data_IF_165163604192
#
_entry.id   IF_165163604192
#
_cell.length_a   1.000
_cell.length_b   1.000
_cell.length_c   1.000
_cell.angle_alpha   90.00
_cell.angle_beta   90.00
_cell.angle_gamma   90.00
#
_symmetry.space_group_name_H-M   'P 1'
#
loop_
_entity.id
_entity.type
_entity.pdbx_description
1 polymer ?
#
# COMPACT_ATOMS: atom_id res chain seq x y z
N UNK A 1 -0.79 -19.32 7.02
CA UNK A 1 -1.48 -18.53 5.14
C UNK A 1 -1.75 -19.61 4.23
N UNK A 2 -2.89 -20.33 3.90
CA UNK A 2 -3.38 -21.36 3.17
C UNK A 2 -2.56 -20.99 1.83
N UNK A 3 -1.80 -21.99 1.31
CA UNK A 3 -1.13 -21.68 -0.20
C UNK A 3 -1.68 -21.50 -1.22
N UNK A 4 -3.51 -21.50 -1.30
CA UNK A 4 -3.68 -21.13 -2.43
C UNK A 4 -4.79 -20.08 -2.98
N UNK A 5 -4.75 -18.94 -1.79
CA UNK A 5 -5.41 -17.88 -1.12
C UNK A 5 -4.93 -16.83 -2.41
N UNK A 6 -4.31 -16.56 -3.01
CA UNK A 6 -3.41 -16.22 -3.63
C UNK A 6 -3.83 -15.63 -4.95
N UNK A 7 -4.29 -14.45 -5.64
CA UNK A 7 -4.61 -14.10 -6.83
C UNK A 7 -6.24 -14.12 -7.31
N UNK A 8 -6.67 -14.13 -6.15
CA UNK A 8 -8.40 -14.49 -6.45
C UNK A 8 -9.02 -12.97 -6.04
N UNK A 9 -8.26 -11.50 -5.70
CA UNK A 9 -8.57 -10.31 -5.92
C UNK A 9 -9.10 -9.95 -4.82
N UNK A 10 -9.01 -10.97 -3.68
CA UNK A 10 -9.66 -10.12 -1.81
C UNK A 10 -8.98 -9.14 -1.56
N UNK A 11 -7.49 -9.10 -1.48
CA UNK A 11 -6.64 -8.05 -1.72
C UNK A 11 -6.73 -7.14 -1.73
N UNK A 12 -7.08 -6.96 -2.97
CA UNK A 12 -7.61 -5.76 -3.90
C UNK A 12 -8.58 -4.82 -3.62
N UNK A 13 -9.95 -5.90 -3.54
CA UNK A 13 -10.87 -5.99 -3.00
C UNK A 13 -11.09 -4.68 -1.55
N UNK A 14 -9.94 -5.74 -0.76
CA UNK A 14 -9.86 -4.66 1.00
C UNK A 14 -9.21 -3.78 0.66
N UNK A 15 -8.05 -3.67 -0.02
CA UNK A 15 -7.23 -2.18 -0.48
C UNK A 15 -8.10 -1.01 -0.58
N UNK A 16 -8.91 -1.39 -1.91
CA UNK A 16 -9.66 -0.37 -2.35
C UNK A 16 -10.92 0.36 -1.51
N UNK A 17 -11.27 -0.70 -0.48
CA UNK A 17 -12.25 -0.23 0.46
C UNK A 17 -11.56 0.33 1.48
N UNK A 18 -10.64 -0.16 1.89
CA UNK A 18 -9.72 1.21 2.80
C UNK A 18 -9.35 2.24 1.93
N UNK A 19 -8.53 2.20 1.02
CA UNK A 19 -8.42 3.45 0.20
C UNK A 19 -9.51 4.11 0.12
N UNK A 20 -10.93 4.07 -0.30
CA UNK A 20 -11.93 4.77 -0.39
C UNK A 20 -12.33 5.07 0.92
N UNK A 21 -12.32 4.39 2.46
CA UNK A 21 -12.29 5.11 3.46
C UNK A 21 -11.22 6.28 3.64
N UNK A 22 -10.17 5.76 3.41
CA UNK A 22 -9.57 7.02 3.90
C UNK A 22 -9.56 8.39 3.58
N UNK A 23 -9.89 8.17 1.57
CA UNK A 23 -10.41 9.57 0.78
C UNK A 23 -11.43 9.99 1.63
N UNK A 24 -12.46 9.57 1.90
CA UNK A 24 -13.37 10.13 2.69
C UNK A 24 -12.88 10.99 4.00
N UNK A 25 -12.20 10.52 4.82
CA UNK A 25 -11.49 11.26 5.85
C UNK A 25 -10.55 11.99 5.44
N UNK A 26 -9.83 11.93 4.26
CA UNK A 26 -8.84 13.28 3.91
C UNK A 26 -7.46 12.89 4.68
N UNK A 27 -7.60 11.44 4.81
CA UNK A 27 -6.36 10.70 5.18
C UNK A 27 -5.27 10.37 3.84
N UNK A 28 -4.07 10.03 4.36
CA UNK A 28 -3.60 9.61 3.48
C UNK A 28 -2.81 8.05 3.71
N UNK A 29 -2.32 7.23 3.10
CA UNK A 29 -1.90 5.54 3.64
C UNK A 29 -0.46 5.10 3.64
N UNK A 30 -0.15 4.90 4.48
CA UNK A 30 1.38 4.33 4.06
C UNK A 30 1.13 2.82 4.61
N UNK A 31 2.30 1.62 3.77
CA UNK A 31 2.20 0.43 4.67
C UNK A 31 3.67 0.06 4.75
N UNK A 32 4.04 -0.76 4.93
CA UNK A 32 5.33 -1.67 4.62
C UNK A 32 5.28 -2.86 4.22
N UNK A 33 6.34 -3.19 3.05
CA UNK A 33 5.93 -4.26 2.39
C UNK A 33 7.72 -4.95 1.95
N UNK A 34 7.81 -6.18 2.36
CA UNK A 34 9.19 -6.84 1.52
C UNK A 34 9.46 -6.62 -0.30
N UNK A 35 10.84 -6.23 0.04
CA UNK A 35 11.14 -6.02 -1.42
C UNK A 35 10.23 -7.02 -2.28
N UNK A 36 10.68 -8.28 -2.46
CA UNK A 36 10.87 -9.48 -2.91
C UNK A 36 8.83 -9.79 -2.80
N UNK A 37 8.18 -9.24 -2.08
CA UNK A 37 6.44 -9.51 -1.95
C UNK A 37 6.10 -9.00 -4.06
N UNK A 38 5.79 -9.81 -4.22
CA UNK A 38 4.43 -9.88 -5.42
C UNK A 38 3.11 -9.28 -5.10
N UNK A 39 2.97 -8.30 -4.29
CA UNK A 39 1.93 -7.68 -3.70
C UNK A 39 2.53 -6.15 -4.20
N UNK A 40 3.72 -5.79 -4.28
CA UNK A 40 4.39 -4.75 -4.91
C UNK A 40 3.41 -4.23 -5.29
N UNK A 41 3.37 -4.88 -7.17
CA UNK A 41 2.69 -4.61 -8.07
C UNK A 41 1.53 -4.04 -7.83
N UNK A 42 0.46 -4.85 -6.46
CA UNK A 42 -0.85 -4.49 -6.84
C UNK A 42 -0.95 -3.19 -6.07
N UNK A 43 -0.09 -2.80 -5.23
CA UNK A 43 0.07 -1.58 -4.39
C UNK A 43 0.41 -0.40 -5.55
N UNK A 44 1.35 -0.46 -6.45
CA UNK A 44 2.01 0.09 -7.32
C UNK A 44 0.87 0.72 -8.02
N UNK A 45 -0.02 -0.26 -8.47
CA UNK A 45 -0.93 -0.37 -9.33
C UNK A 45 -2.62 0.42 -8.52
N UNK A 46 -2.66 0.59 -7.51
CA UNK A 46 -3.57 1.42 -6.74
C UNK A 46 -2.70 2.45 -6.50
N UNK A 47 -1.65 3.18 -7.11
CA UNK A 47 -1.33 4.80 -6.51
C UNK A 47 -0.01 4.87 -5.29
N UNK A 48 0.13 3.21 -4.82
CA UNK A 48 0.92 3.88 -3.71
C UNK A 48 2.51 3.98 -4.64
N UNK A 49 3.44 4.71 -3.77
CA UNK A 49 4.85 4.93 -4.02
C UNK A 49 5.83 4.60 -2.98
N UNK A 50 6.85 4.43 -3.24
CA UNK A 50 7.72 4.08 -2.51
C UNK A 50 8.12 5.72 -1.41
N UNK A 51 8.71 5.34 -0.57
CA UNK A 51 8.93 6.26 0.41
C UNK A 51 10.38 6.68 0.42
N UNK A 52 11.19 7.43 0.21
CA UNK A 52 12.59 7.82 -0.08
C UNK A 52 13.23 7.69 1.43
N UNK A 53 14.07 6.64 0.96
CA UNK A 53 15.27 6.49 2.51
C UNK A 53 14.25 5.37 3.68
N UNK A 54 13.19 5.09 3.24
CA UNK A 54 12.50 3.53 3.60
C UNK A 54 12.94 2.53 4.01
N UNK A 55 14.01 2.11 3.59
CA UNK A 55 14.57 0.88 3.32
C UNK A 55 14.61 0.65 4.27
N UNK A 56 14.41 -0.60 5.14
CA UNK A 56 15.23 -1.36 5.89
C UNK A 56 15.55 -3.15 5.90
N UNK A 57 16.80 -3.18 6.80
CA UNK A 57 17.42 -4.89 6.42
C UNK A 57 16.07 -5.19 7.96
N UNK A 58 15.37 -6.77 7.09
CA UNK A 58 14.87 -7.26 8.20
C UNK A 58 15.96 -8.50 9.25
N UNK A 59 15.37 -8.82 10.37
CA UNK A 59 16.23 -9.31 10.95
C UNK A 59 16.30 -11.19 10.43
N UNK A 60 15.18 -11.10 10.04
CA UNK A 60 14.78 -12.61 9.03
C UNK A 60 15.52 -12.76 8.09
N UNK A 61 16.66 -11.49 7.57
CA UNK A 61 17.37 -11.55 5.92
C UNK A 61 16.29 -10.78 4.70
N UNK A 62 16.62 -10.27 4.13
CA UNK A 62 15.86 -9.27 3.10
C UNK A 62 15.61 -7.78 3.48
N UNK A 63 15.32 -7.20 2.68
CA UNK A 63 14.75 -5.70 2.76
C UNK A 63 12.76 -5.41 3.22
N UNK A 64 12.35 -4.05 3.97
CA UNK A 64 11.28 -3.85 3.90
C UNK A 64 11.55 -2.37 3.30
N UNK A 65 10.72 -1.67 2.11
CA UNK A 65 10.56 -0.67 2.04
C UNK A 65 8.69 -0.20 2.38
N UNK A 66 8.97 1.13 2.51
CA UNK A 66 7.94 1.77 2.83
C UNK A 66 7.39 2.65 1.74
N UNK A 67 5.69 2.27 1.77
CA UNK A 67 5.73 3.00 0.39
C UNK A 67 4.12 3.82 0.72
N UNK A 68 3.81 4.66 0.32
CA UNK A 68 2.43 6.10 0.51
C UNK A 68 1.37 5.77 -0.67
N UNK A 69 0.58 6.11 -0.33
CA UNK A 69 -0.75 6.81 -0.90
C UNK A 69 -1.39 8.39 -0.43
N UNK A 70 -0.91 9.27 -0.70
CA UNK A 70 -1.06 10.78 -0.50
C UNK A 70 -2.74 11.41 -0.61
N UNK A 71 -2.57 11.64 0.84
CA UNK A 71 -4.44 12.25 0.44
C UNK A 71 -4.38 13.48 -0.96
N UNK A 72 -5.47 13.03 -1.31
CA UNK A 72 -6.13 14.27 -2.34
C UNK A 72 -6.32 15.36 -1.15
N UNK A 73 -5.59 16.53 -2.17
CA UNK A 73 -5.67 17.82 -2.02
C UNK A 73 -6.90 18.17 -1.53
N UNK A 74 -7.72 18.83 -0.29
CA UNK A 74 -8.94 19.32 -0.43
C UNK A 74 -9.32 19.95 -1.67
N UNK A 75 -10.54 19.63 -2.17
CA UNK A 75 -11.41 20.60 -3.02
C UNK A 75 -11.12 22.25 -2.57
N UNK A 76 -10.77 22.96 -3.49
CA UNK A 76 -10.56 24.20 -3.15
C UNK A 76 -12.49 24.69 -3.03
N UNK A 77 -12.98 25.15 -1.94
CA UNK A 77 -14.13 25.47 -1.55
C UNK A 77 -14.42 26.77 -2.43
N UNK A 78 -15.24 26.95 -3.61
CA UNK A 78 -15.60 28.27 -4.41
C UNK A 78 -16.52 28.65 -3.33
#
# INVERSE_FOLDING_TARGET
MKPNARGQGVGEKLMRALIGEAARRGLGLCLSVRSENPARRLYERLGFRDIPGSAATNRAGGMSIGMALRRAAPAARG
#
